data_IF_213739732681
#
_entry.id   IF_213739732681
#
_cell.length_a   1.000
_cell.length_b   1.000
_cell.length_c   1.000
_cell.angle_alpha   90.00
_cell.angle_beta   90.00
_cell.angle_gamma   90.00
#
_symmetry.space_group_name_H-M   'P 1'
#
loop_
_entity.id
_entity.type
_entity.pdbx_description
1 polymer ?
#
# COMPACT_ATOMS: atom_id res chain seq x y z
N UNK A 1 -22.46 2.12 26.85
CA UNK A 1 -21.75 0.73 26.23
C UNK A 1 -20.59 1.23 25.23
N UNK A 2 -20.40 2.31 24.32
CA UNK A 2 -19.87 2.65 23.55
C UNK A 2 -18.38 3.14 23.50
N UNK A 3 -18.42 3.54 24.85
CA UNK A 3 -17.52 4.63 25.48
C UNK A 3 -16.32 3.56 26.43
N UNK A 4 -16.93 2.89 27.08
CA UNK A 4 -16.74 1.65 27.88
C UNK A 4 -15.50 0.66 26.45
N UNK A 5 -15.98 0.60 25.07
CA UNK A 5 -15.40 -0.21 24.65
C UNK A 5 -13.97 0.67 24.13
N UNK A 6 -14.07 1.89 24.28
CA UNK A 6 -12.80 2.06 23.55
C UNK A 6 -11.90 2.23 24.95
N UNK A 7 -12.31 2.30 25.83
CA UNK A 7 -11.39 2.19 26.93
C UNK A 7 -10.93 0.69 27.32
N UNK A 8 -11.69 -0.25 27.35
CA UNK A 8 -11.21 -1.67 27.52
C UNK A 8 -9.97 -2.39 26.05
N UNK A 9 -9.92 -1.65 25.20
CA UNK A 9 -9.21 -2.19 23.99
C UNK A 9 -7.74 -1.11 24.84
N UNK A 10 -7.33 -0.26 25.22
CA UNK A 10 -6.38 0.64 25.86
C UNK A 10 -5.06 -0.72 26.40
N UNK A 11 -5.77 -1.36 27.22
CA UNK A 11 -4.48 -1.91 28.35
C UNK A 11 -3.43 -3.01 27.76
N UNK A 12 -3.85 -4.20 26.52
CA UNK A 12 -2.43 -4.73 25.91
C UNK A 12 -2.92 -4.20 24.55
N UNK A 13 -4.18 -4.82 23.51
CA UNK A 13 -4.42 -4.32 22.12
C UNK A 13 -4.48 -2.81 21.90
N UNK A 14 -4.41 -1.83 23.09
CA UNK A 14 -3.85 -0.19 22.81
C UNK A 14 -2.79 0.07 22.61
N UNK A 15 -2.10 -0.78 23.32
CA UNK A 15 -0.24 -0.73 22.75
C UNK A 15 0.11 -0.87 21.20
N UNK A 16 -0.27 -2.01 20.86
CA UNK A 16 -0.09 -2.40 19.35
C UNK A 16 -0.71 -1.52 18.50
N UNK A 17 -2.16 -1.01 18.74
CA UNK A 17 -3.08 0.52 18.05
C UNK A 17 -2.58 1.41 18.06
N UNK A 18 -1.24 1.81 19.14
CA UNK A 18 -0.41 2.90 19.15
C UNK A 18 0.77 2.60 18.10
N UNK A 19 1.33 1.67 18.30
CA UNK A 19 2.32 1.21 17.24
C UNK A 19 1.97 1.35 16.01
N UNK A 20 0.86 0.62 15.75
CA UNK A 20 0.44 1.18 14.34
C UNK A 20 -0.10 2.37 13.89
N UNK A 21 -0.53 3.29 14.67
CA UNK A 21 -1.05 4.12 14.12
C UNK A 21 0.51 5.35 14.22
N UNK A 22 1.07 5.46 15.13
CA UNK A 22 2.76 5.88 15.08
C UNK A 22 3.68 5.67 14.06
N UNK A 23 3.81 4.45 13.76
CA UNK A 23 4.27 3.63 12.78
C UNK A 23 3.83 4.52 11.40
N UNK A 24 2.26 4.23 10.95
CA UNK A 24 1.67 5.02 9.67
C UNK A 24 1.83 6.62 9.69
N UNK A 25 1.62 6.83 10.91
CA UNK A 25 1.89 8.20 10.90
C UNK A 25 3.54 9.36 10.59
N UNK A 26 4.60 8.13 11.14
CA UNK A 26 5.84 8.26 10.97
C UNK A 26 6.22 7.96 8.83
N UNK A 27 5.50 7.05 8.80
CA UNK A 27 5.76 7.00 7.05
C UNK A 27 4.91 7.67 5.97
N UNK A 28 3.60 8.41 6.51
CA UNK A 28 3.15 9.29 5.74
C UNK A 28 3.47 10.67 5.30
N UNK A 29 4.49 11.20 5.96
CA UNK A 29 5.10 12.42 5.64
C UNK A 29 6.20 12.41 4.17
N UNK A 30 6.51 11.07 4.09
CA UNK A 30 7.85 10.11 2.99
C UNK A 30 7.25 9.91 2.07
N UNK A 31 6.59 8.40 2.42
CA UNK A 31 6.21 7.53 1.44
C UNK A 31 5.46 7.93 -0.10
N UNK A 32 4.12 8.65 0.27
CA UNK A 32 3.49 9.61 -0.80
C UNK A 32 4.41 10.25 -1.57
N UNK A 33 4.89 11.44 -0.87
CA UNK A 33 5.72 12.79 -1.31
C UNK A 33 7.35 11.78 -2.18
N UNK A 34 7.46 10.58 -1.52
CA UNK A 34 8.83 10.16 -2.76
C UNK A 34 8.81 10.40 -4.09
N UNK A 35 7.59 10.20 -4.79
CA UNK A 35 7.40 10.52 -6.03
C UNK A 35 7.56 12.10 -6.76
N UNK A 36 6.97 12.74 -5.89
CA UNK A 36 7.31 14.21 -6.07
C UNK A 36 8.50 14.67 -6.00
N UNK A 37 9.12 14.44 -4.47
CA UNK A 37 10.76 14.41 -4.33
C UNK A 37 11.94 14.27 -5.12
N UNK A 38 11.72 12.92 -5.91
CA UNK A 38 12.03 12.66 -7.45
C UNK A 38 11.69 13.31 -8.02
N UNK A 39 10.54 13.70 -8.61
CA UNK A 39 10.20 14.85 -9.73
C UNK A 39 11.18 16.03 -9.64
N UNK A 40 10.95 16.96 -8.27
CA UNK A 40 11.98 17.64 -8.07
C UNK A 40 13.53 17.61 -8.41
N UNK A 41 13.74 16.54 -8.18
CA UNK A 41 15.46 16.06 -7.83
C UNK A 41 15.95 16.23 -9.94
N UNK A 42 14.58 15.91 -10.52
CA UNK A 42 14.77 16.17 -12.30
C UNK A 42 14.70 15.06 -12.48
N UNK A 43 14.38 13.79 -12.11
CA UNK A 43 13.65 12.59 -12.30
C UNK A 43 12.94 12.37 -13.30
N UNK A 44 13.19 12.12 -14.29
CA UNK A 44 11.64 11.56 -15.40
C UNK A 44 11.00 10.71 -14.98
N UNK A 45 9.81 10.14 -15.39
CA UNK A 45 8.61 9.71 -14.68
C UNK A 45 8.88 7.91 -15.07
N UNK A 46 10.03 7.36 -16.08
CA UNK A 46 10.42 6.14 -16.17
C UNK A 46 11.40 5.59 -15.36
N UNK A 47 12.70 7.14 -15.07
CA UNK A 47 13.40 6.61 -13.74
C UNK A 47 12.82 7.01 -12.44
N UNK A 48 11.37 7.34 -11.96
CA UNK A 48 10.40 6.98 -10.96
C UNK A 48 9.88 5.87 -10.57
N UNK A 49 9.55 5.36 -12.05
CA UNK A 49 8.84 4.04 -12.15
C UNK A 49 9.68 2.67 -12.31
N UNK A 50 11.17 3.20 -12.72
CA UNK A 50 11.89 2.12 -12.04
C UNK A 50 12.31 1.72 -10.72
N UNK A 51 12.52 2.98 -10.30
CA UNK A 51 12.89 3.57 -8.36
C UNK A 51 11.66 2.00 -7.55
N UNK A 52 10.23 2.79 -8.47
CA UNK A 52 9.56 1.63 -7.87
C UNK A 52 9.05 0.72 -8.00
N UNK A 53 9.73 0.31 -9.08
CA UNK A 53 9.79 -1.26 -9.55
C UNK A 53 10.41 -2.18 -8.45
N UNK A 54 11.99 -1.55 -8.71
CA UNK A 54 12.52 -2.36 -7.72
C UNK A 54 12.75 -2.42 -6.21
N UNK A 55 11.76 -1.34 -5.94
CA UNK A 55 11.67 -1.09 -4.38
C UNK A 55 11.14 -1.99 -3.44
N UNK A 56 9.99 -2.93 -3.94
CA UNK A 56 9.34 -4.55 -3.54
C UNK A 56 10.43 -5.42 -3.68
N UNK A 57 11.39 -5.22 -4.68
CA UNK A 57 12.34 -6.74 -4.17
C UNK A 57 12.79 -7.35 -3.41
N UNK A 58 13.85 -6.36 -2.67
CA UNK A 58 14.15 -7.07 -1.36
C UNK A 58 13.52 -6.97 -0.16
N UNK A 59 12.28 -6.38 -0.14
CA UNK A 59 11.60 -6.52 1.05
C UNK A 59 10.80 -8.18 0.84
N UNK A 60 10.95 -8.69 -0.64
CA UNK A 60 10.43 -10.06 -0.61
C UNK A 60 11.16 -10.93 -0.18
N UNK A 61 12.31 -10.93 -0.29
CA UNK A 61 13.66 -11.16 0.35
C UNK A 61 13.47 -11.46 2.21
N UNK A 62 13.23 -10.15 2.44
CA UNK A 62 13.72 -10.10 3.95
C UNK A 62 12.69 -10.31 4.97
N UNK A 63 11.36 -10.86 4.19
CA UNK A 63 10.49 -11.26 5.35
C UNK A 63 10.70 -12.72 5.28
N UNK A 64 10.70 -13.09 4.75
CA UNK A 64 11.52 -15.04 5.11
C UNK A 64 12.15 -15.15 6.14
N UNK A 65 13.52 -14.09 5.53
CA UNK A 65 14.74 -13.87 6.66
C UNK A 65 14.23 -13.88 8.09
N UNK A 66 13.53 -12.63 8.03
CA UNK A 66 13.78 -11.47 9.61
C UNK A 66 12.48 -13.02 10.34
N UNK A 67 11.32 -13.35 9.52
CA UNK A 67 10.75 -14.46 10.79
C UNK A 67 11.80 -15.32 11.15
N UNK A 68 12.08 -15.71 10.44
CA UNK A 68 13.02 -17.66 10.74
C UNK A 68 13.93 -17.15 11.51
N UNK A 69 14.59 -16.16 11.55
CA UNK A 69 15.72 -15.58 12.24
C UNK A 69 15.23 -15.00 14.10
N UNK A 70 13.91 -14.47 14.10
CA UNK A 70 13.38 -14.12 15.05
C UNK A 70 12.74 -15.26 15.92
N UNK A 71 12.37 -15.61 14.81
CA UNK A 71 11.66 -17.69 15.64
C UNK A 71 12.65 -18.40 15.85
N UNK A 72 13.91 -18.55 15.43
CA UNK A 72 15.00 -19.41 16.04
C UNK A 72 15.70 -18.86 17.24
N UNK A 73 15.91 -17.42 17.06
CA UNK A 73 16.44 -16.69 18.09
C UNK A 73 15.72 -16.28 19.17
N UNK A 74 14.24 -16.27 19.02
CA UNK A 74 13.25 -16.14 20.39
C UNK A 74 13.38 -14.77 20.41
N UNK A 75 14.24 -13.77 19.53
CA UNK A 75 14.50 -11.87 20.09
C UNK A 75 13.82 -11.14 19.23
N UNK A 76 12.27 -11.43 19.48
CA UNK A 76 11.41 -10.43 18.58
C UNK A 76 11.67 -9.04 19.02
N UNK A 77 11.57 -9.29 20.00
CA UNK A 77 11.20 -7.24 20.89
C UNK A 77 12.84 -6.56 20.71
N UNK A 78 13.90 -7.19 20.25
CA UNK A 78 15.25 -6.70 20.01
C UNK A 78 14.99 -6.65 18.68
N UNK A 79 14.90 -7.37 17.63
CA UNK A 79 14.95 -7.39 16.28
C UNK A 79 13.87 -6.43 15.85
N UNK A 80 12.37 -6.03 16.75
CA UNK A 80 11.45 -5.47 16.25
C UNK A 80 11.73 -3.76 16.66
N UNK A 81 12.85 -3.24 18.01
CA UNK A 81 13.35 -1.90 18.35
C UNK A 81 14.61 -2.04 17.11
N UNK A 82 15.18 -2.79 16.29
CA UNK A 82 16.39 -2.91 15.82
C UNK A 82 15.85 -2.01 14.20
N UNK A 83 14.69 -2.61 13.88
CA UNK A 83 14.14 -2.23 12.71
C UNK A 83 13.33 -0.65 12.67
N UNK A 84 12.88 -0.37 13.60
CA UNK A 84 12.65 1.57 13.84
C UNK A 84 13.68 1.79 14.14
N UNK A 85 14.93 1.53 14.43
CA UNK A 85 16.15 2.29 14.93
C UNK A 85 16.97 2.54 13.40
N UNK A 86 16.84 1.35 12.40
CA UNK A 86 17.46 1.70 11.23
C UNK A 86 16.32 2.25 9.99
N UNK A 87 15.01 1.89 10.42
CA UNK A 87 14.33 3.27 9.60
C UNK A 87 14.51 4.61 9.93
N UNK A 88 14.87 4.88 11.25
CA UNK A 88 15.04 6.42 11.45
C UNK A 88 16.57 6.62 10.77
N UNK A 89 17.17 6.06 11.15
CA UNK A 89 19.05 6.24 10.59
C UNK A 89 18.82 6.40 8.96
N UNK A 90 17.88 5.74 8.38
CA UNK A 90 17.61 6.08 6.71
C UNK A 90 16.41 7.21 6.24
N UNK A 91 15.73 7.75 7.06
CA UNK A 91 14.82 8.90 7.34
C UNK A 91 15.81 10.15 7.45
N UNK A 92 16.90 9.87 8.55
CA UNK A 92 17.90 11.05 8.18
C UNK A 92 18.83 11.03 7.58
N UNK A 93 19.19 10.20 6.86
CA UNK A 93 19.75 9.91 5.84
C UNK A 93 19.27 10.54 4.74
N UNK A 94 18.08 10.24 4.18
CA UNK A 94 17.34 10.88 3.21
C UNK A 94 17.41 11.98 3.62
N UNK A 95 16.75 13.08 4.64
CA UNK A 95 16.96 14.42 5.01
C UNK A 95 18.28 15.01 4.57
N UNK A 96 19.67 14.61 4.49
CA UNK A 96 20.89 15.09 4.42
C UNK A 96 21.40 14.63 3.24
N UNK A 97 20.54 14.02 1.72
CA UNK A 97 20.89 13.88 0.86
C UNK A 97 20.34 14.91 -0.19
N UNK A 98 21.79 16.00 -0.96
CA UNK A 98 21.23 17.29 -1.37
C UNK A 98 20.17 17.21 -2.17
N UNK A 99 19.06 17.92 -2.10
CA UNK A 99 18.32 18.21 -3.36
C UNK A 99 19.04 18.98 -4.51
N UNK A 100 19.29 18.36 -5.64
CA UNK A 100 19.69 19.08 -6.63
C UNK A 100 18.47 19.82 -7.49
N UNK A 101 17.78 20.91 -6.88
CA UNK A 101 16.75 21.42 -7.45
C UNK A 101 16.70 21.91 -9.53
N UNK A 102 16.62 20.86 -10.13
CA UNK A 102 16.66 21.14 -11.62
C UNK A 102 15.67 21.40 -12.09
N UNK A 103 15.60 22.72 -13.29
CA UNK A 103 14.69 23.45 -14.14
C UNK A 103 14.65 22.01 -15.26
N UNK A 104 15.46 21.74 -15.80
CA UNK A 104 15.25 20.78 -16.83
C UNK A 104 15.54 19.12 -16.14
N UNK A 105 14.36 18.79 -16.91
CA UNK A 105 14.85 17.18 -17.12
C UNK A 105 15.96 16.82 -17.76
N UNK A 106 16.81 16.25 -16.46
CA UNK A 106 18.34 15.74 -17.00
C UNK A 106 18.56 14.54 -17.59
N UNK A 107 18.97 14.30 -18.74
CA UNK A 107 19.10 12.69 -19.84
C UNK A 107 19.23 11.87 -18.28
N UNK A 108 18.50 11.00 -18.68
CA UNK A 108 18.07 9.83 -17.85
C UNK A 108 19.21 9.29 -17.63
N UNK A 109 20.28 9.18 -18.23
CA UNK A 109 21.82 8.64 -18.55
C UNK A 109 23.01 9.16 -17.95
N UNK A 110 22.62 10.73 -17.68
CA UNK A 110 23.36 11.47 -16.59
C UNK A 110 23.19 11.22 -15.25
N UNK A 111 21.46 11.44 -15.40
CA UNK A 111 20.79 11.12 -13.95
C UNK A 111 21.33 9.85 -13.09
N UNK A 112 21.09 8.62 -14.09
CA UNK A 112 21.99 7.28 -13.51
C UNK A 112 23.32 7.07 -13.75
N UNK A 113 24.24 7.88 -13.85
CA UNK A 113 25.85 8.10 -13.59
C UNK A 113 25.65 8.85 -12.31
N UNK A 114 25.36 9.24 -11.56
CA UNK A 114 25.46 10.64 -10.57
C UNK A 114 25.44 9.58 -9.69
N UNK A 115 26.26 9.56 -8.27
CA UNK A 115 26.58 9.58 -7.29
C UNK A 115 25.19 9.61 -6.32
N UNK A 116 24.86 10.78 -6.50
CA UNK A 116 23.50 11.35 -5.30
C UNK A 116 22.25 10.71 -6.03
N UNK A 117 21.92 9.90 -6.99
CA UNK A 117 20.92 8.80 -7.90
C UNK A 117 21.08 7.54 -7.05
N UNK A 118 22.33 7.40 -7.00
CA UNK A 118 22.63 5.96 -6.21
C UNK A 118 22.70 5.87 -4.40
N UNK A 119 22.99 6.93 -4.29
CA UNK A 119 22.87 7.00 -2.90
C UNK A 119 21.04 7.60 -2.34
N UNK A 120 20.37 7.72 -2.84
CA UNK A 120 19.02 8.18 -2.79
C UNK A 120 18.19 6.78 -3.07
N UNK A 121 18.23 5.81 -4.34
CA UNK A 121 18.05 5.04 -4.94
C UNK A 121 18.18 3.81 -3.12
N UNK A 122 19.72 3.60 -3.23
CA UNK A 122 19.69 2.83 -2.05
C UNK A 122 19.24 3.22 -0.69
N UNK A 123 19.08 4.43 -0.05
CA UNK A 123 18.87 4.43 0.69
C UNK A 123 17.09 4.41 0.82
N UNK A 124 16.21 4.73 -0.26
CA UNK A 124 15.02 4.60 -0.28
C UNK A 124 14.62 3.20 -0.04
N UNK A 125 15.67 1.92 -1.10
CA UNK A 125 15.65 0.74 -1.40
C UNK A 125 15.61 0.18 0.37
N UNK A 126 16.63 0.72 0.77
CA UNK A 126 16.83 0.13 2.04
C UNK A 126 15.96 0.60 3.33
N UNK A 127 15.30 1.18 3.11
CA UNK A 127 14.59 1.92 4.09
C UNK A 127 12.92 1.04 3.56
N UNK A 128 12.55 0.92 2.80
CA UNK A 128 10.96 0.10 1.69
C UNK A 128 12.01 -1.18 2.63
N UNK A 129 12.59 -1.94 2.49
CA UNK A 129 13.42 -3.06 3.34
C UNK A 129 13.11 -3.23 4.94
N UNK A 130 14.18 -2.63 5.38
CA UNK A 130 13.20 -2.57 6.28
C UNK A 130 12.09 -2.38 7.61
N UNK A 131 11.06 -1.52 6.57
CA UNK A 131 9.92 -1.34 6.52
C UNK A 131 8.97 -2.59 6.60
N UNK A 132 9.59 -3.57 5.35
CA UNK A 132 8.87 -4.64 5.30
C UNK A 132 9.44 -5.79 6.33
N UNK A 133 10.45 -5.73 6.93
CA UNK A 133 10.90 -6.34 8.20
C UNK A 133 9.86 -6.01 9.26
N UNK A 134 9.97 -5.03 9.56
CA UNK A 134 9.55 -4.22 10.37
C UNK A 134 7.97 -4.46 10.17
N UNK A 135 6.78 -4.79 9.15
CA UNK A 135 5.47 -5.15 9.18
C UNK A 135 5.14 -6.53 9.32
N UNK A 136 6.53 -7.13 8.86
CA UNK A 136 6.17 -9.14 8.94
C UNK A 136 5.99 -9.10 10.91
N UNK A 137 7.14 -8.36 11.62
CA UNK A 137 7.16 -9.02 12.93
C UNK A 137 5.74 -8.24 13.65
N UNK A 138 5.45 -7.20 13.25
CA UNK A 138 4.17 -6.31 13.64
C UNK A 138 3.32 -7.72 13.46
N UNK A 139 2.71 -8.34 12.10
CA UNK A 139 1.63 -8.88 11.47
C UNK A 139 1.89 -10.10 12.90
N UNK A 140 3.12 -10.78 12.55
CA UNK A 140 3.37 -12.04 13.94
C UNK A 140 2.62 -11.39 15.53
N UNK A 141 3.35 -10.08 15.64
CA UNK A 141 3.47 -10.06 17.42
C UNK A 141 1.69 -9.51 17.29
N UNK A 142 1.04 -8.74 16.31
CA UNK A 142 -0.88 -8.81 16.04
C UNK A 142 -1.39 -10.31 16.53
N UNK A 143 -0.81 -10.70 15.75
CA UNK A 143 -1.60 -12.27 15.59
C UNK A 143 -1.53 -13.32 17.04
N UNK A 144 -0.58 -13.03 17.43
CA UNK A 144 0.04 -13.69 18.83
C UNK A 144 -0.87 -13.09 20.10
N UNK A 145 -0.94 -11.72 19.70
CA UNK A 145 -1.86 -10.90 20.93
C UNK A 145 -3.20 -10.98 20.07
N UNK A 146 -3.89 -11.30 19.35
CA UNK A 146 -5.49 -11.32 19.67
C UNK A 146 -5.51 -12.92 19.72
N UNK A 147 -4.86 -13.83 19.72
CA UNK A 147 -5.12 -15.07 19.80
C UNK A 147 -6.52 -15.93 19.41
N UNK A 148 -7.82 -16.09 20.17
CA UNK A 148 -9.19 -16.49 19.50
C UNK A 148 -9.75 -15.25 18.64
N UNK A 149 -9.04 -14.08 18.44
CA UNK A 149 -10.24 -13.24 18.46
C UNK A 149 -9.71 -12.21 16.99
N UNK A 150 -9.36 -13.50 16.17
CA UNK A 150 -8.27 -12.81 14.63
C UNK A 150 -9.38 -12.32 14.02
N UNK A 151 -10.90 -11.89 14.21
CA UNK A 151 -11.65 -11.08 13.24
C UNK A 151 -11.18 -9.67 13.77
N UNK A 152 -10.85 -9.58 14.84
CA UNK A 152 -10.25 -7.94 15.12
C UNK A 152 -8.95 -7.27 14.84
N UNK A 153 -8.22 -8.26 13.94
CA UNK A 153 -7.01 -8.04 13.24
C UNK A 153 -7.60 -6.62 12.03
N UNK A 154 -8.79 -6.45 11.40
CA UNK A 154 -9.03 -5.45 10.51
C UNK A 154 -9.61 -4.26 11.38
N UNK A 155 -9.68 -4.13 12.57
CA UNK A 155 -9.97 -3.33 13.38
C UNK A 155 -8.91 -2.90 13.99
N UNK A 156 -7.53 -3.47 14.14
CA UNK A 156 -6.15 -2.74 14.34
C UNK A 156 -5.74 -2.22 13.14
N UNK A 157 -5.67 -2.89 12.12
CA UNK A 157 -5.18 -2.03 10.75
C UNK A 157 -5.41 -0.74 10.44
N UNK A 158 -7.16 -1.07 11.10
CA UNK A 158 -7.69 0.88 10.81
C UNK A 158 -6.91 1.60 11.39
N UNK A 159 -6.17 1.54 12.79
CA UNK A 159 -5.78 2.63 13.01
C UNK A 159 -4.56 3.30 12.32
N UNK A 160 -3.22 2.19 11.15
CA UNK A 160 -2.37 2.72 10.40
C UNK A 160 -3.31 3.25 9.59
N UNK A 161 -4.28 3.34 9.11
CA UNK A 161 -4.70 4.36 8.25
C UNK A 161 -5.49 5.75 8.93
N UNK A 162 -5.42 5.54 9.74
CA UNK A 162 -5.89 6.76 10.41
C UNK A 162 -4.60 7.57 11.04
N UNK A 163 -3.63 6.85 10.96
CA UNK A 163 -2.21 7.60 11.47
C UNK A 163 -1.79 8.05 10.15
N UNK A 164 -1.96 7.61 9.20
CA UNK A 164 -1.46 8.17 7.59
C UNK A 164 -1.75 8.94 7.66
N UNK A 165 -3.55 8.98 7.04
CA UNK A 165 -4.78 10.12 6.69
C UNK A 165 -4.23 11.55 7.71
N UNK A 166 -3.99 10.90 9.10
CA UNK A 166 -4.03 12.47 9.99
C UNK A 166 -2.74 13.00 9.54
N UNK A 167 -1.78 12.28 9.18
CA UNK A 167 0.17 12.66 9.35
C UNK A 167 0.01 13.59 7.56
N UNK A 168 -0.48 12.65 6.76
CA UNK A 168 -0.47 13.04 5.38
C UNK A 168 -1.13 14.54 5.27
N UNK A 169 -2.07 14.85 5.71
CA UNK A 169 -2.56 16.43 5.69
C UNK A 169 -1.36 17.67 6.84
N UNK A 170 -1.45 17.15 8.01
CA UNK A 170 0.05 17.57 8.98
C UNK A 170 0.75 18.26 7.78
N UNK A 171 1.57 16.94 7.28
CA UNK A 171 2.81 16.85 6.70
C UNK A 171 2.56 17.79 5.09
N UNK A 172 1.55 17.42 4.82
CA UNK A 172 1.03 18.41 3.37
C UNK A 172 1.21 19.85 3.48
N UNK A 173 0.61 20.34 4.73
CA UNK A 173 -0.17 21.59 4.85
C UNK A 173 1.42 22.35 5.95
N UNK A 174 1.97 21.70 6.68
CA UNK A 174 3.73 22.13 6.84
C UNK A 174 4.61 22.18 6.04
N UNK A 175 5.02 21.15 4.68
CA UNK A 175 5.64 21.48 3.96
C UNK A 175 5.46 22.86 2.84
N UNK A 176 4.01 22.94 2.48
CA UNK A 176 3.66 24.21 1.78
C UNK A 176 3.78 25.63 2.49
N UNK A 177 3.29 25.59 3.78
CA UNK A 177 3.74 26.61 4.62
C UNK A 177 5.02 27.24 4.83
N UNK A 178 6.13 25.92 5.31
CA UNK A 178 7.27 26.05 5.04
C UNK A 178 8.20 26.57 3.76
N UNK A 179 7.27 26.23 2.43
CA UNK A 179 8.13 26.51 1.67
C UNK A 179 7.54 28.00 0.71
N UNK A 180 6.81 28.63 1.62
CA UNK A 180 6.61 30.48 1.28
C UNK A 180 7.28 30.65 0.66
N UNK A 181 7.42 31.61 -0.56
CA UNK A 181 8.43 32.21 -0.95
C UNK A 181 9.51 31.25 -1.67
N UNK A 182 10.27 30.23 -1.50
CA UNK A 182 10.88 29.18 -2.01
C UNK A 182 10.25 28.80 -3.61
N UNK A 183 11.42 28.98 -4.85
CA UNK A 183 11.37 28.18 -5.90
C UNK A 183 10.86 26.77 -5.78
N UNK A 184 11.16 26.02 -4.83
CA UNK A 184 11.09 24.57 -4.67
C UNK A 184 9.76 24.27 -2.82
N UNK A 185 9.37 23.17 -3.60
CA UNK A 185 8.72 22.77 -2.05
C UNK A 185 9.82 22.07 -1.36
N UNK A 186 10.31 22.47 0.19
CA UNK A 186 11.36 21.90 0.97
C UNK A 186 10.41 21.34 1.85
N UNK A 187 10.69 19.47 1.73
CA UNK A 187 10.21 18.81 2.23
C UNK A 187 10.72 18.47 3.77
N UNK A 188 11.98 19.53 4.74
CA UNK A 188 12.29 19.26 5.72
C UNK A 188 11.16 19.30 6.92
N UNK A 189 10.33 19.73 7.01
CA UNK A 189 9.19 19.64 7.91
C UNK A 189 8.20 18.39 7.89
N UNK A 190 8.39 17.89 6.56
CA UNK A 190 7.96 16.22 6.72
C UNK A 190 8.81 15.04 7.33
N UNK A 191 9.91 15.52 6.77
CA UNK A 191 11.40 14.64 7.74
C UNK A 191 11.22 14.88 9.19
N UNK A 192 11.00 16.15 9.53
CA UNK A 192 11.11 16.09 11.24
C UNK A 192 10.17 15.72 11.77
N UNK A 193 8.35 15.72 11.31
CA UNK A 193 7.33 15.11 11.88
C UNK A 193 7.74 13.51 11.74
N UNK A 194 8.26 13.29 10.63
CA UNK A 194 8.33 11.76 10.24
C UNK A 194 9.73 11.01 11.70
N UNK A 195 10.56 12.08 12.06
CA UNK A 195 11.66 11.68 12.90
C UNK A 195 11.17 11.44 14.25
N UNK A 196 9.69 12.79 14.84
CA UNK A 196 9.46 13.11 15.71
C UNK A 196 8.14 11.52 16.28
N UNK A 197 7.67 11.29 14.83
CA UNK A 197 6.97 9.71 15.18
C UNK A 197 7.83 8.70 15.27
N UNK A 198 9.01 8.42 14.91
CA UNK A 198 9.52 7.21 15.10
C UNK A 198 10.11 7.44 16.18
N UNK A 199 10.73 8.14 16.96
CA UNK A 199 11.08 8.68 18.34
C UNK A 199 10.03 8.04 19.62
N UNK A 200 8.93 8.41 18.85
CA UNK A 200 7.63 7.98 19.17
C UNK A 200 7.38 6.79 19.76
N UNK A 201 7.63 6.01 18.09
CA UNK A 201 7.88 4.56 18.22
C UNK A 201 8.48 3.41 18.49
N UNK A 202 10.09 4.20 18.31
CA UNK A 202 11.05 3.52 19.77
C UNK A 202 10.16 3.64 21.40
N UNK A 203 9.74 4.86 22.01
CA UNK A 203 9.46 4.83 23.02
C UNK A 203 8.08 4.02 23.21
N UNK A 204 7.42 3.80 22.64
CA UNK A 204 5.83 3.08 22.69
C UNK A 204 6.40 1.60 22.70
N UNK A 205 7.05 0.67 21.35
CA UNK A 205 7.54 -0.55 21.29
C UNK A 205 8.67 -0.87 22.87
N UNK A 206 9.36 -0.16 23.23
CA UNK A 206 10.61 -0.50 24.26
C UNK A 206 9.14 -0.91 25.63
N UNK A 207 8.47 -0.27 25.57
CA UNK A 207 7.46 -0.53 26.57
C UNK A 207 6.71 -1.41 26.61
N UNK A 208 6.31 -1.86 25.10
CA UNK A 208 5.36 -3.61 24.88
C UNK A 208 6.10 -4.65 25.54
N UNK A 209 5.42 -5.40 26.28
CA UNK A 209 6.08 -6.66 26.93
C UNK A 209 5.52 -8.00 25.23
N UNK A 210 6.57 -8.38 24.70
CA UNK A 210 6.39 -9.34 23.54
C UNK A 210 6.40 -10.71 24.20
N UNK A 211 5.78 -11.25 24.11
CA UNK A 211 5.47 -12.76 24.87
C UNK A 211 5.64 -13.61 24.22
N UNK A 212 6.72 -14.50 23.51
CA UNK A 212 6.88 -15.25 22.61
C UNK A 212 6.99 -16.36 22.95
N UNK A 213 5.38 -17.18 22.85
CA UNK A 213 4.95 -18.35 23.96
C UNK A 213 4.96 -19.51 22.56
N UNK A 214 4.49 -19.21 21.40
CA UNK A 214 4.38 -20.52 20.08
C UNK A 214 5.49 -21.08 19.55
N UNK A 215 5.82 -22.43 19.69
CA UNK A 215 6.16 -22.94 18.70
C UNK A 215 5.24 -23.16 17.36
N UNK A 216 5.58 -22.54 16.18
CA UNK A 216 4.64 -22.15 15.18
C UNK A 216 5.31 -24.00 14.68
N UNK A 217 3.87 -25.24 14.74
CA UNK A 217 3.56 -26.35 13.86
C UNK A 217 3.33 -25.84 12.77
N UNK A 218 4.68 -25.99 11.72
CA UNK A 218 4.22 -26.15 10.04
C UNK A 218 3.81 -27.59 9.65
N UNK A 219 3.00 -27.95 9.82
CA UNK A 219 2.17 -28.84 9.07
C UNK A 219 2.65 -29.73 7.68
N UNK A 220 2.37 -30.71 7.10
CA UNK A 220 2.73 -30.85 6.02
C UNK A 220 1.75 -30.49 5.28
N UNK A 221 1.85 -29.07 4.46
CA UNK A 221 0.90 -28.15 3.55
C UNK A 221 0.39 -29.26 2.18
N UNK A 222 -0.46 -29.32 2.10
CA UNK A 222 -0.67 -29.76 0.26
C UNK A 222 -1.07 -28.15 -0.61
N UNK A 223 -0.17 -27.23 -0.44
CA UNK A 223 -0.28 -26.18 -0.81
C UNK A 223 -0.10 -26.28 -2.27
N UNK A 224 0.35 -26.91 -2.89
CA UNK A 224 0.51 -26.94 -4.07
C UNK A 224 -0.03 -27.57 -5.24
N UNK A 225 -1.10 -28.64 -4.39
CA UNK A 225 -2.18 -29.12 -5.09
C UNK A 225 -3.44 -27.98 -4.94
N UNK A 226 -3.22 -26.83 -4.45
CA UNK A 226 -4.44 -25.71 -4.96
C UNK A 226 -4.12 -24.90 -5.68
N UNK A 227 -2.66 -24.42 -5.53
CA UNK A 227 -1.99 -23.70 -6.22
C UNK A 227 -2.11 -24.11 -8.04
N UNK A 228 -2.01 -25.12 -8.25
CA UNK A 228 -2.24 -25.90 -9.40
C UNK A 228 -4.03 -25.79 -9.98
N UNK A 229 -4.78 -25.50 -8.95
CA UNK A 229 -6.22 -25.37 -9.54
C UNK A 229 -6.56 -23.70 -10.18
N UNK A 230 -7.20 -24.49 -11.22
CA UNK A 230 -7.56 -23.09 -12.55
C UNK A 230 -8.55 -21.75 -12.09
N UNK A 231 -8.82 -22.17 -10.96
CA UNK A 231 -9.48 -21.34 -10.05
C UNK A 231 -8.92 -20.27 -9.58
N UNK A 232 -7.59 -21.14 -8.74
CA UNK A 232 -6.70 -20.05 -7.85
C UNK A 232 -6.00 -19.78 -8.86
N UNK A 233 -5.41 -19.98 -9.46
CA UNK A 233 -4.35 -19.08 -10.70
C UNK A 233 -5.38 -18.32 -11.48
N UNK A 234 -6.49 -18.38 -11.57
CA UNK A 234 -7.37 -17.24 -12.37
C UNK A 234 -7.10 -16.29 -11.19
N UNK A 235 -7.58 -16.27 -9.64
CA UNK A 235 -7.81 -15.26 -8.80
C UNK A 235 -5.89 -15.01 -8.72
N UNK A 236 -5.36 -15.34 -8.76
CA UNK A 236 -4.31 -14.58 -8.56
C UNK A 236 -4.02 -13.75 -9.64
N UNK A 237 -3.78 -14.28 -11.32
CA UNK A 237 -4.04 -13.49 -12.21
C UNK A 237 -4.75 -11.97 -11.67
N UNK A 238 -6.13 -11.78 -11.35
CA UNK A 238 -6.82 -10.55 -11.26
C UNK A 238 -6.26 -9.92 -9.70
N UNK A 239 -5.71 -10.59 -8.51
CA UNK A 239 -4.79 -10.09 -7.86
C UNK A 239 -3.24 -9.10 -8.40
N UNK A 240 -3.04 -10.04 -9.40
CA UNK A 240 -1.61 -9.30 -10.05
C UNK A 240 -2.10 -8.36 -10.60
N UNK A 241 -3.50 -7.98 -11.50
CA UNK A 241 -3.84 -6.86 -11.91
C UNK A 241 -4.40 -5.94 -11.15
N UNK A 242 -4.83 -6.36 -9.94
CA UNK A 242 -5.24 -5.33 -8.87
C UNK A 242 -4.00 -4.58 -8.26
N UNK A 243 -2.75 -5.53 -8.26
CA UNK A 243 -1.71 -4.87 -7.58
C UNK A 243 -1.26 -3.62 -8.56
N UNK A 244 -1.27 -4.17 -9.48
CA UNK A 244 -0.97 -3.32 -10.96
C UNK A 244 -1.34 -1.82 -11.00
N UNK A 245 -2.77 -1.58 -10.64
CA UNK A 245 -3.55 -0.78 -11.10
C UNK A 245 -3.78 -0.10 -9.56
N UNK A 246 -3.47 -0.40 -8.65
CA UNK A 246 -3.41 0.15 -7.29
C UNK A 246 -2.46 1.02 -7.41
N UNK A 247 -1.13 0.71 -7.77
CA UNK A 247 -0.16 1.29 -8.16
C UNK A 247 0.17 2.78 -8.87
N UNK A 248 -0.41 3.08 -9.58
CA UNK A 248 -1.03 4.21 -10.31
C UNK A 248 -1.43 5.18 -9.57
N UNK A 249 -2.50 4.28 -8.26
CA UNK A 249 -2.95 5.18 -7.23
C UNK A 249 -1.79 5.57 -5.93
N UNK A 250 -0.91 4.95 -5.85
CA UNK A 250 -0.09 4.99 -4.71
C UNK A 250 1.28 6.03 -5.15
N UNK A 251 1.80 5.79 -6.06
CA UNK A 251 2.85 6.39 -6.53
C UNK A 251 2.70 7.56 -7.88
N UNK A 252 1.25 7.62 -8.30
CA UNK A 252 1.38 8.38 -9.78
C UNK A 252 0.48 9.87 -9.67
N UNK A 253 -0.67 9.57 -8.55
CA UNK A 253 -1.45 10.55 -8.13
C UNK A 253 -1.17 11.57 -7.67
N UNK A 254 0.56 11.61 -6.77
CA UNK A 254 0.29 13.02 -6.71
C UNK A 254 1.52 13.79 -7.80
N UNK A 255 2.30 12.70 -8.86
CA UNK A 255 2.86 13.34 -9.89
C UNK A 255 1.56 13.80 -10.66
N UNK A 256 0.43 13.39 -11.05
CA UNK A 256 -0.54 13.92 -11.71
C UNK A 256 -1.17 15.32 -11.04
N UNK A 257 -1.22 15.34 -9.68
CA UNK A 257 -1.56 16.52 -9.10
C UNK A 257 -0.88 17.84 -9.33
N UNK A 258 0.35 17.48 -9.17
CA UNK A 258 1.20 18.28 -10.01
C UNK A 258 1.67 18.64 -11.54
N UNK A 259 0.83 17.89 -12.50
CA UNK A 259 0.93 18.47 -13.61
C UNK A 259 -0.21 18.93 -13.75
N UNK A 260 -1.54 18.77 -13.03
CA UNK A 260 -2.51 19.84 -13.22
C UNK A 260 -2.21 20.74 -12.73
N UNK A 261 -2.00 20.59 -11.79
CA UNK A 261 -1.38 22.39 -11.09
C UNK A 261 -0.31 22.97 -12.25
N UNK A 262 0.37 22.66 -12.96
CA UNK A 262 1.35 22.75 -13.76
C UNK A 262 0.83 23.54 -15.04
N UNK A 263 0.03 22.88 -14.95
CA UNK A 263 -1.33 22.55 -17.19
C UNK A 263 -1.95 23.90 -16.57
N UNK A 264 -3.07 24.02 -15.99
CA UNK A 264 -4.16 24.53 -15.46
C UNK A 264 -4.20 25.32 -14.60
N UNK A 265 -3.80 25.26 -13.56
CA UNK A 265 -3.56 26.36 -12.54
C UNK A 265 -2.45 26.28 -11.73
N UNK A 266 -1.48 27.37 -11.85
CA UNK A 266 -0.15 27.33 -11.57
C UNK A 266 -0.18 27.95 -10.21
N UNK A 267 -1.01 28.84 -10.04
CA UNK A 267 -1.64 29.76 -8.78
C UNK A 267 -1.64 28.58 -7.65
N UNK A 268 -1.95 27.31 -7.90
CA UNK A 268 -2.23 26.15 -6.51
C UNK A 268 -1.08 25.81 -6.68
N UNK A 269 0.31 25.97 -7.15
CA UNK A 269 1.44 25.21 -6.83
C UNK A 269 1.92 25.73 -5.04
N UNK A 270 1.68 27.14 -4.88
CA UNK A 270 1.65 27.53 -3.78
C UNK A 270 0.74 26.11 -2.30
N UNK A 271 0.33 25.44 -2.48
CA UNK A 271 -0.79 24.76 -1.64
C UNK A 271 -1.34 23.26 -2.46
N UNK A 272 -0.06 22.89 -3.27
CA UNK A 272 -0.46 21.68 -3.92
C UNK A 272 -0.35 20.41 -3.11
N UNK A 273 0.98 20.62 -2.29
CA UNK A 273 1.11 19.57 -0.67
C UNK A 273 0.03 19.32 0.05
N UNK A 274 -0.68 20.89 0.44
CA UNK A 274 -1.95 20.32 1.49
C UNK A 274 -3.30 19.50 0.69
N UNK A 275 -3.31 20.08 -0.55
CA UNK A 275 -4.14 19.42 -1.55
C UNK A 275 -3.92 17.96 -1.40
N UNK A 276 -2.31 17.20 -1.86
CA UNK A 276 -1.99 15.95 -2.25
C UNK A 276 -2.06 15.36 -0.57
N UNK A 277 -1.80 15.94 0.80
CA UNK A 277 -2.05 15.39 2.33
C UNK A 277 -3.80 15.12 2.43
N UNK A 278 -4.66 15.97 1.63
CA UNK A 278 -5.80 16.01 2.19
C UNK A 278 -6.23 15.00 1.22
N UNK A 279 -6.20 14.60 0.09
CA UNK A 279 -6.24 13.19 -0.76
C UNK A 279 -6.09 12.30 -0.16
N UNK A 280 -5.14 11.90 0.53
CA UNK A 280 -4.74 10.68 1.38
C UNK A 280 -5.75 10.70 2.80
N UNK A 281 -5.80 11.78 3.48
CA UNK A 281 -6.81 11.93 4.43
C UNK A 281 -8.55 11.77 4.29
N UNK A 282 -8.48 11.92 3.15
CA UNK A 282 -10.28 11.39 2.50
C UNK A 282 -10.26 9.96 1.94
N UNK A 283 -9.19 9.71 1.55
CA UNK A 283 -8.77 8.77 1.02
C UNK A 283 -9.40 7.33 2.04
N UNK A 284 -8.15 7.88 3.21
CA UNK A 284 -8.25 6.74 4.45
C UNK A 284 -9.43 7.23 5.52
N UNK A 285 -10.04 8.19 5.54
CA UNK A 285 -11.58 8.31 6.36
C UNK A 285 -12.64 8.16 5.73
N UNK A 286 -12.76 8.47 4.47
CA UNK A 286 -14.00 8.73 4.07
C UNK A 286 -14.08 7.16 3.14
N UNK A 287 -12.85 7.02 2.79
CA UNK A 287 -12.94 5.24 1.94
C UNK A 287 -12.76 4.27 3.03
N UNK A 288 -11.53 4.23 3.74
CA UNK A 288 -11.17 3.01 3.92
C UNK A 288 -11.79 2.62 5.40
N UNK A 289 -11.33 3.49 6.09
CA UNK A 289 -12.30 3.51 7.32
C UNK A 289 -13.83 2.54 7.61
N UNK A 290 -14.22 3.26 6.85
CA UNK A 290 -15.96 2.76 6.38
C UNK A 290 -16.03 1.18 5.67
N UNK A 291 -15.14 1.45 4.87
CA UNK A 291 -15.43 -0.13 3.82
C UNK A 291 -15.00 -0.72 4.41
N UNK A 292 -13.42 -0.62 5.43
CA UNK A 292 -13.00 -2.01 6.42
C UNK A 292 -14.03 -2.37 7.19
N UNK A 293 -14.90 -1.24 7.87
CA UNK A 293 -15.88 -1.88 8.84
C UNK A 293 -16.78 -2.61 7.97
N UNK A 294 -17.56 -2.23 6.70
CA UNK A 294 -18.78 -2.92 6.06
C UNK A 294 -17.92 -4.25 5.18
N UNK A 295 -16.77 -4.55 5.15
CA UNK A 295 -15.96 -5.24 4.04
C UNK A 295 -17.23 -6.51 4.10
N UNK A 296 -16.79 -7.25 5.21
CA UNK A 296 -17.40 -8.79 5.88
C UNK A 296 -18.68 -8.84 5.32
N UNK A 297 -19.78 -7.51 6.03
CA UNK A 297 -21.51 -7.82 4.91
C UNK A 297 -21.64 -7.57 3.71
N UNK A 298 -20.85 -6.70 3.05
CA UNK A 298 -20.39 -6.78 1.37
C UNK A 298 -20.00 -8.21 1.03
N UNK A 299 -19.50 -8.58 1.93
CA UNK A 299 -18.56 -9.83 0.49
C UNK A 299 -20.02 -10.85 1.03
N UNK A 300 -19.73 -10.84 1.93
CA UNK A 300 -21.07 -12.37 2.19
C UNK A 300 -22.35 -11.78 1.63
N UNK A 301 -22.83 -10.62 1.26
CA UNK A 301 -23.70 -10.64 -0.18
C UNK A 301 -23.76 -10.69 -1.17
N UNK A 302 -22.28 -10.09 -1.47
CA UNK A 302 -22.19 -10.56 -3.12
C UNK A 302 -21.35 -11.24 -3.48
N UNK A 303 -20.58 -11.90 -2.84
CA UNK A 303 -19.29 -12.84 -3.25
C UNK A 303 -18.32 -12.44 -3.23
N UNK A 304 -17.17 -12.72 -3.23
CA UNK A 304 -15.70 -12.66 -3.51
C UNK A 304 -15.07 -12.41 -5.04
N UNK A 305 -16.16 -12.73 -5.76
CA UNK A 305 -15.59 -12.44 -7.21
C UNK A 305 -16.06 -11.71 -7.72
N UNK A 306 -17.25 -10.88 -7.56
CA UNK A 306 -18.21 -10.15 -7.57
C UNK A 306 -17.68 -8.66 -7.24
N UNK A 307 -16.74 -8.88 -5.89
CA UNK A 307 -16.12 -7.84 -5.28
C UNK A 307 -15.07 -7.53 -6.31
N UNK A 308 -14.27 -8.00 -6.83
CA UNK A 308 -13.15 -8.23 -7.57
C UNK A 308 -14.08 -7.32 -8.67
N UNK A 309 -15.23 -7.82 -9.44
CA UNK A 309 -15.62 -7.15 -10.50
C UNK A 309 -15.95 -5.78 -10.48
N UNK A 310 -16.58 -5.46 -9.25
CA UNK A 310 -16.74 -3.98 -8.70
C UNK A 310 -15.91 -3.53 -8.40
N UNK A 311 -14.69 -3.65 -8.15
CA UNK A 311 -13.16 -3.17 -8.00
C UNK A 311 -12.55 -3.06 -9.16
N UNK A 312 -12.74 -3.67 -10.15
CA UNK A 312 -12.05 -3.44 -11.36
C UNK A 312 -13.12 -1.89 -12.31
N UNK A 313 -14.34 -2.50 -12.29
CA UNK A 313 -15.16 -1.32 -12.55
C UNK A 313 -15.26 0.31 -12.04
N UNK A 314 -15.04 0.12 -10.58
CA UNK A 314 -14.39 1.75 -9.86
C UNK A 314 -13.04 1.84 -10.04
N UNK A 315 -12.31 1.34 -9.91
CA UNK A 315 -10.72 1.12 -11.05
C UNK A 315 -11.46 2.13 -12.53
N UNK A 316 -12.25 1.81 -13.50
CA UNK A 316 -11.94 2.07 -14.59
C UNK A 316 -13.02 4.04 -14.68
N UNK A 317 -14.15 3.87 -13.50
CA UNK A 317 -14.44 5.02 -12.93
C UNK A 317 -13.39 5.88 -12.65
N UNK A 318 -13.53 5.54 -11.54
CA UNK A 318 -11.87 6.78 -10.67
C UNK A 318 -10.97 6.96 -11.75
N UNK A 319 -10.17 6.29 -12.79
CA UNK A 319 -9.77 6.45 -13.36
C UNK A 319 -9.86 7.58 -14.72
N UNK A 320 -10.89 7.64 -15.26
CA UNK A 320 -11.85 8.23 -15.94
C UNK A 320 -11.84 9.45 -15.55
N UNK A 321 -12.44 9.10 -14.02
CA UNK A 321 -12.38 10.96 -13.47
C UNK A 321 -11.38 11.54 -13.60
N UNK A 322 -9.80 10.91 -13.21
CA UNK A 322 -8.65 11.41 -13.06
C UNK A 322 -8.19 12.10 -14.50
N UNK A 323 -9.25 11.37 -15.95
CA UNK A 323 -8.93 12.40 -16.92
C UNK A 323 -9.57 13.42 -17.52
N UNK A 324 -10.40 13.43 -16.99
CA UNK A 324 -11.23 15.00 -16.79
C UNK A 324 -11.09 15.79 -16.32
N UNK A 325 -10.78 15.68 -15.10
CA UNK A 325 -10.35 16.69 -14.08
C UNK A 325 -9.08 17.69 -14.61
N UNK A 326 -9.74 19.27 -14.49
CA UNK A 326 -8.63 19.99 -14.41
C UNK A 326 -8.19 20.60 -13.61
N UNK A 327 -9.47 21.49 -12.52
CA UNK A 327 -9.30 21.56 -11.35
C UNK A 327 -8.58 20.54 -9.88
N UNK A 328 -7.43 20.67 -9.90
CA UNK A 328 -6.56 19.70 -8.68
C UNK A 328 -7.75 19.24 -7.00
N UNK A 329 -8.61 20.04 -6.94
CA UNK A 329 -9.76 19.90 -5.73
C UNK A 329 -10.33 19.01 -5.82
N UNK A 330 -10.96 18.44 -7.49
CA UNK A 330 -11.82 17.28 -7.31
C UNK A 330 -11.13 16.32 -7.61
N UNK A 331 -9.99 16.23 -7.43
CA UNK A 331 -9.54 14.65 -6.60
C UNK A 331 -9.81 14.25 -5.23
N UNK A 332 -10.44 15.29 -4.94
CA UNK A 332 -10.17 15.16 -3.42
C UNK A 332 -11.59 13.83 -3.45
N UNK A 333 -12.75 14.46 -4.51
CA UNK A 333 -14.32 13.47 -3.91
C UNK A 333 -14.00 11.94 -4.77
N UNK A 334 -13.16 11.94 -5.79
CA UNK A 334 -12.39 10.77 -6.30
C UNK A 334 -11.70 10.05 -5.29
N UNK A 335 -10.92 10.65 -4.13
CA UNK A 335 -10.63 9.74 -3.53
C UNK A 335 -11.47 8.55 -2.78
N UNK A 336 -12.34 8.87 -2.36
CA UNK A 336 -13.56 8.01 -1.26
C UNK A 336 -13.50 6.55 -2.37
N UNK A 337 -13.22 6.51 -3.25
CA UNK A 337 -13.34 5.67 -4.34
C UNK A 337 -12.23 4.53 -3.88
N UNK A 338 -11.55 4.71 -3.00
CA UNK A 338 -10.26 3.59 -2.29
C UNK A 338 -11.14 2.80 -1.20
N UNK A 339 -12.11 3.12 -0.72
CA UNK A 339 -12.79 2.46 0.09
C UNK A 339 -13.13 0.93 -0.97
N UNK A 340 -13.53 1.12 -1.96
CA UNK A 340 -13.80 0.02 -2.70
C UNK A 340 -12.67 -1.03 -3.41
N UNK A 341 -12.08 0.30 -4.08
CA UNK A 341 -10.40 0.27 -4.90
C UNK A 341 -9.68 -0.90 -3.89
N UNK A 342 -9.44 -0.56 -2.73
CA UNK A 342 -8.42 -0.86 -1.64
C UNK A 342 -9.10 -1.30 -0.37
N UNK A 343 -9.71 -0.84 0.30
CA UNK A 343 -10.17 -1.35 1.65
C UNK A 343 -10.95 -2.61 1.56
N UNK A 344 -12.07 -2.80 0.53
CA UNK A 344 -13.03 -3.83 0.20
C UNK A 344 -12.08 -4.86 -0.48
N UNK A 345 -11.40 -4.58 -1.54
CA UNK A 345 -11.08 -5.22 -2.75
C UNK A 345 -10.08 -6.38 -1.78
N UNK A 346 -9.23 -5.63 -1.13
CA UNK A 346 -8.11 -6.30 -0.56
C UNK A 346 -8.63 -7.43 0.80
N UNK A 347 -9.41 -6.86 1.79
CA UNK A 347 -10.08 -7.59 2.73
C UNK A 347 -10.94 -8.88 1.86
N UNK A 348 -11.31 -8.83 0.21
CA UNK A 348 -12.37 -9.92 -0.28
C UNK A 348 -10.57 -10.81 -0.71
N UNK A 349 -9.55 -10.31 -1.04
CA UNK A 349 -8.73 -11.14 -1.49
C UNK A 349 -7.72 -12.38 -0.34
N UNK A 350 -7.69 -11.09 0.83
CA UNK A 350 -7.47 -11.80 1.79
C UNK A 350 -7.82 -12.66 2.63
N UNK A 351 -9.30 -12.63 2.53
CA UNK A 351 -10.23 -13.41 3.14
C UNK A 351 -10.71 -14.43 2.04
N UNK A 352 -10.79 -14.62 0.80
CA UNK A 352 -10.84 -15.72 -0.50
C UNK A 352 -9.70 -16.56 -0.59
N UNK A 353 -8.14 -16.18 -0.08
CA UNK A 353 -7.33 -17.15 0.37
C UNK A 353 -7.16 -17.61 1.31
N UNK A 354 -7.67 -17.16 2.50
CA UNK A 354 -8.02 -17.91 4.01
C UNK A 354 -9.26 -18.88 3.64
N UNK A 355 -10.47 -18.88 2.60
CA UNK A 355 -11.45 -19.52 2.39
C UNK A 355 -10.85 -21.02 1.55
N UNK A 356 -9.72 -20.80 0.83
CA UNK A 356 -9.44 -21.47 -0.63
C UNK A 356 -8.04 -22.33 0.43
N UNK A 357 -7.33 -22.11 1.22
CA UNK A 357 -6.18 -22.87 1.93
C UNK A 357 -6.79 -23.81 2.53
N UNK A 358 -5.94 -24.90 2.34
CA UNK A 358 -6.03 -26.17 3.14
C UNK A 358 -6.00 -25.77 4.75
N UNK A 359 -6.24 -26.71 5.57
CA UNK A 359 -6.10 -26.71 6.85
C UNK A 359 -4.12 -26.53 7.29
N UNK A 360 -3.75 -26.06 7.97
CA UNK A 360 -2.19 -25.64 8.37
C UNK A 360 -1.92 -24.33 7.36
N UNK A 361 -2.20 -24.02 5.59
CA UNK A 361 -1.91 -23.18 4.87
C UNK A 361 -2.49 -21.99 4.94
N UNK A 362 -3.39 -21.60 5.47
CA UNK A 362 -4.12 -19.98 5.07
C UNK A 362 -3.02 -19.02 5.23
N UNK A 363 -1.79 -18.81 6.25
CA UNK A 363 -1.06 -17.75 6.21
C UNK A 363 -0.16 -18.01 4.69
N UNK A 364 0.18 -18.96 4.29
CA UNK A 364 0.90 -19.22 3.42
C UNK A 364 0.25 -18.40 1.77
N UNK A 365 -0.93 -18.97 1.96
CA UNK A 365 -1.74 -18.82 0.50
C UNK A 365 -1.83 -17.17 0.66
N UNK A 366 -2.24 -16.54 1.94
CA UNK A 366 -2.39 -15.12 1.94
C UNK A 366 -1.31 -14.31 1.89
N UNK A 367 0.03 -15.44 2.21
CA UNK A 367 1.15 -14.47 2.12
C UNK A 367 1.31 -14.34 0.01
N UNK A 368 0.65 -15.47 -0.45
CA UNK A 368 1.30 -16.02 -2.15
C UNK A 368 -0.04 -14.87 -2.43
N UNK A 369 -0.78 -14.14 -1.86
CA UNK A 369 -1.91 -13.03 -2.45
C UNK A 369 -0.90 -11.92 -2.45
N UNK A 370 -0.50 -11.43 -1.20
CA UNK A 370 0.02 -10.59 -0.72
C UNK A 370 1.64 -10.45 -1.95
N UNK A 371 2.38 -10.86 -2.49
CA UNK A 371 3.02 -11.56 -3.36
C UNK A 371 2.70 -11.17 -4.32
N UNK A 372 1.57 -11.59 -4.64
CA UNK A 372 0.73 -11.47 -5.91
C UNK A 372 0.75 -9.77 -6.32
N UNK A 373 -0.04 -9.19 -5.08
CA UNK A 373 -0.37 -7.68 -5.40
C UNK A 373 0.76 -6.48 -5.07
N UNK A 374 1.50 -6.95 -3.81
CA UNK A 374 2.27 -6.01 -3.83
C UNK A 374 4.14 -6.39 -4.59
N UNK A 375 4.27 -7.82 -4.62
CA UNK A 375 5.67 -8.11 -5.16
C UNK A 375 6.05 -8.43 -6.83
N UNK A 376 4.93 -8.49 -7.54
CA UNK A 376 4.30 -8.70 -8.55
C UNK A 376 3.67 -7.91 -9.01
N UNK A 377 2.53 -7.51 -8.93
CA UNK A 377 1.28 -6.29 -9.75
C UNK A 377 2.37 -4.91 -9.52
N UNK A 378 2.33 -4.46 -8.27
CA UNK A 378 2.55 -3.35 -7.78
C UNK A 378 4.01 -2.64 -8.79
N UNK A 379 5.05 -3.46 -8.85
CA UNK A 379 6.65 -3.37 -9.80
C UNK A 379 5.75 -3.39 -11.53
N UNK A 380 5.11 -4.47 -11.46
CA UNK A 380 4.43 -4.19 -13.26
C UNK A 380 3.84 -2.88 -13.62
N UNK A 381 2.99 -2.07 -12.48
CA UNK A 381 2.29 -0.91 -12.46
C UNK A 381 3.39 0.23 -12.45
N UNK A 382 4.49 0.17 -11.69
CA UNK A 382 5.33 1.22 -11.94
C UNK A 382 6.34 1.08 -12.98
N UNK A 383 6.91 -0.02 -13.55
CA UNK A 383 7.31 0.21 -14.92
C UNK A 383 6.54 0.67 -15.97
N UNK A 384 5.14 0.28 -16.34
CA UNK A 384 4.04 0.31 -17.08
C UNK A 384 3.60 1.91 -17.13
N UNK A 385 3.54 2.42 -15.58
CA UNK A 385 3.13 3.65 -15.20
C UNK A 385 4.27 4.64 -15.59
N UNK A 386 5.74 4.47 -15.09
CA UNK A 386 6.94 5.47 -15.85
C UNK A 386 7.04 5.67 -16.97
N UNK A 387 6.68 4.33 -17.87
CA UNK A 387 6.57 4.97 -19.37
C UNK A 387 5.42 5.80 -19.90
N UNK A 388 3.92 5.38 -19.71
CA UNK A 388 3.28 5.76 -19.52
C UNK A 388 2.93 7.19 -19.45
N UNK A 389 3.55 7.56 -18.38
CA UNK A 389 3.54 8.92 -17.94
C UNK A 389 4.48 9.87 -18.50
N UNK A 390 5.45 9.34 -19.25
CA UNK A 390 6.94 9.75 -19.82
C UNK A 390 6.38 10.45 -21.72
N UNK A 391 5.98 8.89 -21.98
CA UNK A 391 4.99 8.83 -23.42
C UNK A 391 3.86 9.92 -23.59
N UNK A 392 2.96 9.59 -22.56
CA UNK A 392 1.42 10.26 -23.43
C UNK A 392 1.36 11.46 -22.36
N UNK A 393 2.45 11.76 -21.35
CA UNK A 393 1.70 12.41 -20.10
C UNK A 393 0.62 11.97 -18.88
N UNK A 394 0.36 12.40 -17.97
CA UNK A 394 -0.42 11.95 -16.47
C UNK A 394 -1.96 12.02 -17.26
N UNK A 395 -2.79 12.74 -17.60
CA UNK A 395 -4.19 12.81 -18.03
C UNK A 395 -4.29 11.44 -19.04
N UNK A 396 -3.65 11.88 -20.21
CA UNK A 396 -3.94 10.75 -21.36
C UNK A 396 -3.31 9.14 -20.61
N UNK A 397 -2.50 8.87 -20.06
CA UNK A 397 -2.38 7.81 -19.08
C UNK A 397 -3.38 6.86 -18.36
N UNK A 398 -4.18 8.06 -17.46
CA UNK A 398 -5.34 8.13 -17.01
C UNK A 398 -6.38 7.47 -17.67
N UNK A 399 -6.47 8.01 -18.80
CA UNK A 399 -7.67 7.66 -19.87
C UNK A 399 -7.53 6.23 -20.37
N UNK A 400 -6.24 6.05 -20.81
CA UNK A 400 -5.83 4.82 -21.14
C UNK A 400 -6.19 3.60 -20.18
N UNK A 401 -5.57 3.35 -18.94
CA UNK A 401 -6.28 2.93 -17.93
C UNK A 401 -6.91 2.70 -17.39
N UNK A 402 -7.87 3.72 -17.60
CA UNK A 402 -9.61 3.42 -17.30
C UNK A 402 -10.34 3.04 -18.36
N UNK A 403 -9.77 2.71 -19.92
CA UNK A 403 -10.33 1.67 -21.33
C UNK A 403 -9.12 -0.05 -20.45
N UNK A 404 -8.76 -0.14 -20.12
CA UNK A 404 -7.65 -1.27 -19.63
C UNK A 404 -8.62 -1.49 -18.42
N UNK A 405 -8.97 -0.65 -17.61
CA UNK A 405 -9.71 -1.49 -16.24
C UNK A 405 -10.96 -1.95 -16.46
N UNK A 406 -11.57 -1.29 -17.33
CA UNK A 406 -12.89 -1.65 -17.96
C UNK A 406 -12.94 -3.34 -18.71
N UNK A 407 -12.04 -3.13 -19.72
CA UNK A 407 -11.90 -4.00 -20.40
C UNK A 407 -11.55 -5.68 -19.48
N UNK A 408 -10.48 -5.50 -18.40
CA UNK A 408 -10.56 -6.49 -17.11
C UNK A 408 -11.67 -6.42 -16.60
N UNK A 409 -12.61 -5.61 -15.95
CA UNK A 409 -13.77 -5.93 -15.51
C UNK A 409 -14.77 -6.16 -16.40
N UNK A 410 -14.77 -6.62 -17.89
CA UNK A 410 -15.60 -7.14 -18.55
C UNK A 410 -15.04 -8.68 -18.38
N UNK A 411 -13.90 -9.09 -18.92
CA UNK A 411 -13.13 -10.13 -18.99
C UNK A 411 -13.34 -11.32 -17.05
N UNK A 412 -12.69 -10.46 -16.21
CA UNK A 412 -13.24 -10.96 -15.15
C UNK A 412 -14.57 -11.65 -14.69
N UNK A 413 -15.37 -10.74 -15.34
CA UNK A 413 -16.99 -11.22 -14.97
C UNK A 413 -17.46 -12.28 -15.79
N UNK A 414 -16.84 -12.53 -16.92
CA UNK A 414 -17.27 -13.47 -18.11
C UNK A 414 -16.24 -14.48 -17.72
N UNK A 415 -14.95 -14.70 -16.76
CA UNK A 415 -14.35 -15.58 -16.48
C UNK A 415 -14.69 -16.21 -15.70
N UNK A 416 -15.40 -15.71 -14.66
CA UNK A 416 -15.96 -15.72 -13.30
C UNK A 416 -17.32 -16.64 -13.64
N UNK A 417 -18.48 -15.72 -14.83
CA UNK A 417 -19.48 -16.89 -15.30
C UNK A 417 -19.04 -18.07 -16.01
N UNK A 418 -18.10 -18.22 -16.66
CA UNK A 418 -17.63 -19.47 -16.89
C UNK A 418 -17.04 -20.82 -16.13
N UNK A 419 -16.61 -19.94 -15.45
CA UNK A 419 -15.64 -20.83 -14.20
C UNK A 419 -17.49 -21.29 -13.53
N UNK A 420 -18.30 -20.68 -12.89
CA UNK A 420 -19.20 -21.39 -12.72
C UNK A 420 -20.47 -22.48 -13.20
N UNK A 421 -20.47 -22.23 -14.19
CA UNK A 421 -21.07 -22.62 -14.98
C UNK A 421 -20.37 -24.04 -15.15
N UNK A 422 -19.00 -24.33 -15.86
CA UNK A 422 -18.78 -25.56 -15.75
C UNK A 422 -18.27 -26.41 -14.41
N UNK A 423 -18.17 -25.47 -13.25
CA UNK A 423 -18.66 -25.79 -12.21
C UNK A 423 -19.50 -26.89 -11.52
N UNK A 424 -21.06 -26.42 -11.85
CA UNK A 424 -21.95 -26.85 -11.64
C UNK A 424 -22.28 -27.90 -12.92
N UNK A 425 -21.43 -28.18 -14.14
CA UNK A 425 -21.75 -28.89 -14.72
C UNK A 425 -21.40 -30.15 -14.49
N UNK A 426 -19.99 -30.28 -13.97
CA UNK A 426 -19.33 -30.90 -13.06
C UNK A 426 -20.20 -31.59 -12.09
N UNK A 427 -20.85 -30.77 -11.10
CA UNK A 427 -21.42 -31.06 -10.20
C UNK A 427 -22.44 -31.93 -10.15
N UNK A 428 -23.47 -31.48 -11.27
CA UNK A 428 -24.33 -32.70 -11.81
C UNK A 428 -23.91 -33.37 -12.69
N UNK A 429 -22.41 -33.80 -13.35
CA UNK A 429 -22.17 -35.07 -13.84
C UNK A 429 -22.14 -36.30 -13.23
N UNK A 430 -21.51 -35.43 -12.19
CA UNK A 430 -21.06 -36.76 -10.92
C UNK A 430 -22.34 -37.22 -9.67
N UNK A 431 -23.04 -36.45 -10.01
CA UNK A 431 -24.76 -36.92 -9.23
C UNK A 431 -25.41 -37.73 -10.18
N UNK A 432 -25.16 -37.98 -11.42
CA UNK A 432 -25.60 -38.57 -12.18
C UNK A 432 -25.19 -39.92 -12.52
N UNK A 433 -23.81 -40.14 -12.03
CA UNK A 433 -22.71 -41.05 -12.10
C UNK A 433 -22.40 -42.28 -10.72
N UNK A 434 -23.49 -41.67 -9.80
CA UNK A 434 -23.65 -42.48 -8.44
C UNK A 434 -24.92 -42.79 -8.51
#
# INVERSE_FOLDING_TARGET
MKMHFFLAMADIAGSLVRVLYVKYAGLAPIIPFLSTMSKQRGYSPVIVGLIFTVLPIPGLLVRPVTGAITDKYKCRKSAFILTVVIISIFISMLMFIPGSAVKTITDDENVMMSPLFWLFFCTITLLNTASNARTILEDTICVDLLDEDKTKYGLQRMWGAIGWGTMSIVSGVCVDWFSKGLEYKNYTPGFIISLICYLLDIYVVSRIAIIQTREIQAGPSNIKKVLTKISVLSFLLWVVIYGMLLSFVWYFVFLYLEDLSNLYHPEMKTYIKTIQGLSLTIQCFGGEVPFFFLSNFIIKRIGYMNVFSLMFLVFAVRFYLYSIITNPVWVLPVEMFNGITYALAYSAAISYAGDLAPDGAKGTLQGIVGMSLSGIGSPIGCFVGGFLFNRFGSITSFKLLSLFALSVCFTQTIANQLINRFSKNNNVKGEVSN
#
